data_IF_314003626077
#
_entry.id   IF_314003626077
#
_cell.length_a   1.000
_cell.length_b   1.000
_cell.length_c   1.000
_cell.angle_alpha   90.00
_cell.angle_beta   90.00
_cell.angle_gamma   90.00
#
_symmetry.space_group_name_H-M   'P 1'
#
loop_
_entity.id
_entity.type
_entity.pdbx_description
1 polymer ?
#
# COMPACT_ATOMS: atom_id res chain seq x y z
N UNK A 1 -29.52 -2.16 -1.57
CA UNK A 1 -28.42 -2.15 -0.48
C UNK A 1 -26.91 -1.00 -0.58
N UNK A 2 -26.61 -1.20 -0.01
CA UNK A 2 -25.04 -0.21 0.76
C UNK A 2 -24.45 -1.22 0.75
N UNK A 3 -23.00 -0.73 -0.30
CA UNK A 3 -21.37 -1.48 -0.01
C UNK A 3 -20.84 -0.65 0.38
N UNK A 4 -19.92 -0.96 1.69
CA UNK A 4 -18.96 -0.31 2.66
C UNK A 4 -17.71 -0.73 2.55
N UNK A 5 -16.77 -0.11 1.68
CA UNK A 5 -15.36 0.13 1.72
C UNK A 5 -14.80 0.05 2.63
N UNK A 6 -13.55 -0.63 2.73
CA UNK A 6 -12.54 -0.42 3.88
C UNK A 6 -13.39 -0.77 5.47
N UNK A 7 -14.38 -1.23 5.61
CA UNK A 7 -15.25 -2.05 6.34
C UNK A 7 -14.60 -1.82 8.18
N UNK A 8 -13.13 -2.02 7.68
CA UNK A 8 -12.77 -2.16 9.17
C UNK A 8 -12.67 -0.64 10.39
N UNK A 9 -12.80 0.20 9.53
CA UNK A 9 -12.54 1.95 10.00
C UNK A 9 -14.37 2.17 10.96
N UNK A 10 -15.10 1.19 10.90
CA UNK A 10 -16.28 1.47 11.73
C UNK A 10 -15.78 0.45 13.04
N UNK A 11 -14.91 -0.42 13.46
CA UNK A 11 -14.46 -1.05 14.73
C UNK A 11 -13.22 0.04 15.52
N UNK A 12 -13.37 0.60 16.72
CA UNK A 12 -12.66 1.04 17.38
C UNK A 12 -11.46 0.55 17.73
N UNK A 13 -11.27 -1.02 17.76
CA UNK A 13 -10.25 -2.03 17.54
C UNK A 13 -9.62 -2.39 16.35
N UNK A 14 -10.22 -1.66 15.29
CA UNK A 14 -9.01 -1.51 14.21
C UNK A 14 -7.86 -0.62 14.40
N UNK A 15 -7.03 -0.87 13.82
CA UNK A 15 -5.63 0.13 12.91
C UNK A 15 -5.98 1.43 12.65
N UNK A 16 -7.31 2.01 12.08
CA UNK A 16 -7.53 2.93 11.28
C UNK A 16 -8.89 3.14 11.67
N UNK A 17 -9.56 3.79 13.08
CA UNK A 17 -11.02 3.68 12.98
C UNK A 17 -11.43 5.43 12.51
N UNK A 18 -12.49 5.51 12.29
CA UNK A 18 -12.93 6.82 11.41
C UNK A 18 -14.21 7.11 12.09
N UNK A 19 -14.65 7.67 13.05
CA UNK A 19 -16.08 7.74 13.60
C UNK A 19 -17.00 8.35 12.67
N UNK A 20 -16.76 8.46 11.39
CA UNK A 20 -17.03 9.34 10.36
C UNK A 20 -18.24 7.74 10.00
N UNK A 21 -17.35 6.70 9.63
CA UNK A 21 -18.17 5.69 9.29
C UNK A 21 -19.32 4.95 10.36
N UNK A 22 -19.29 5.51 11.64
CA UNK A 22 -20.28 4.84 12.39
C UNK A 22 -21.40 5.98 12.41
N UNK A 23 -21.33 6.99 11.27
CA UNK A 23 -23.18 7.39 10.96
C UNK A 23 -23.74 7.14 9.59
N UNK A 24 -22.75 6.58 9.45
CA UNK A 24 -23.42 5.70 7.67
C UNK A 24 -24.26 4.59 8.26
N UNK A 25 -23.78 3.89 9.09
CA UNK A 25 -24.15 2.20 8.97
C UNK A 25 -24.45 1.95 10.62
N UNK A 26 -24.85 2.67 11.87
CA UNK A 26 -24.97 2.23 13.39
C UNK A 26 -26.38 1.32 13.36
N UNK A 27 -26.57 0.49 13.95
CA UNK A 27 -27.47 -0.24 14.78
C UNK A 27 -28.22 -0.29 16.11
N UNK A 28 -27.58 1.03 16.68
CA UNK A 28 -28.07 1.05 17.90
C UNK A 28 -27.86 2.35 18.34
N UNK A 29 -28.60 3.14 19.58
CA UNK A 29 -29.22 4.76 19.77
C UNK A 29 -27.66 4.69 20.80
N UNK A 30 -26.63 5.31 20.42
CA UNK A 30 -25.88 6.04 21.32
C UNK A 30 -26.33 7.26 22.01
N UNK A 31 -26.52 7.41 23.10
CA UNK A 31 -27.30 8.16 23.90
C UNK A 31 -26.75 9.75 24.04
N UNK A 32 -25.51 10.07 23.31
CA UNK A 32 -24.84 11.32 23.72
C UNK A 32 -24.96 11.57 21.90
N UNK A 33 -25.36 10.96 20.71
CA UNK A 33 -24.84 11.61 19.26
C UNK A 33 -25.89 11.52 18.93
N UNK A 34 -26.12 12.79 18.68
CA UNK A 34 -27.93 13.41 18.07
C UNK A 34 -27.88 13.05 16.52
N UNK A 35 -27.48 12.57 15.21
CA UNK A 35 -27.72 12.60 13.98
C UNK A 35 -28.22 11.65 13.76
N UNK A 36 -29.10 11.34 12.89
CA UNK A 36 -30.13 10.00 12.08
C UNK A 36 -28.78 9.30 11.24
N UNK A 37 -29.35 7.78 11.53
CA UNK A 37 -28.72 7.03 10.45
C UNK A 37 -28.58 7.58 9.01
N UNK A 38 -27.46 7.79 8.06
CA UNK A 38 -27.87 8.87 6.77
C UNK A 38 -28.22 7.37 5.80
N UNK A 39 -27.76 6.18 5.71
CA UNK A 39 -27.73 4.84 4.88
C UNK A 39 -29.27 4.60 5.35
N UNK A 40 -29.64 4.08 6.87
CA UNK A 40 -30.61 3.66 7.35
C UNK A 40 -31.92 4.50 7.40
N UNK A 41 -32.20 5.81 7.89
CA UNK A 41 -33.25 6.55 8.08
C UNK A 41 -33.21 7.23 7.09
N UNK A 42 -32.28 8.09 6.01
CA UNK A 42 -32.85 8.64 5.46
C UNK A 42 -32.90 7.70 3.85
N UNK A 43 -32.34 6.99 3.69
CA UNK A 43 -32.02 6.54 2.22
C UNK A 43 -32.64 4.92 1.95
N UNK A 44 -33.42 4.24 3.73
CA UNK A 44 -34.34 3.22 3.34
C UNK A 44 -32.95 2.13 3.43
N UNK A 45 -31.78 1.84 3.27
CA UNK A 45 -30.72 1.11 3.02
C UNK A 45 -31.21 -0.44 4.41
N UNK A 46 -31.88 -1.01 3.89
CA UNK A 46 -31.65 -2.48 4.72
C UNK A 46 -30.51 -3.59 4.82
N UNK A 47 -30.15 -3.49 3.75
CA UNK A 47 -28.56 -4.40 3.18
C UNK A 47 -27.43 -3.66 3.35
N UNK A 48 -26.43 -4.45 3.80
CA UNK A 48 -25.26 -3.95 3.28
C UNK A 48 -24.36 -4.88 3.24
N UNK A 49 -23.16 -4.60 2.37
CA UNK A 49 -21.88 -5.23 2.34
C UNK A 49 -20.85 -4.77 2.19
N UNK A 50 -20.07 -5.50 3.39
CA UNK A 50 -18.56 -4.98 4.57
C UNK A 50 -17.50 -5.40 3.51
N UNK A 51 -16.69 -4.96 3.23
CA UNK A 51 -15.55 -5.24 2.44
C UNK A 51 -14.11 -4.74 3.41
N UNK A 52 -13.62 -5.76 3.10
CA UNK A 52 -11.78 -5.04 3.83
C UNK A 52 -10.59 -5.95 3.36
N UNK A 53 -9.90 -5.63 3.44
CA UNK A 53 -8.82 -6.56 2.98
C UNK A 53 -7.96 -6.56 4.18
N UNK A 54 -8.39 -6.24 5.03
CA UNK A 54 -7.30 -6.77 6.61
C UNK A 54 -8.24 -6.04 7.84
N UNK A 55 -8.75 -7.14 8.51
CA UNK A 55 -9.26 -7.27 9.48
C UNK A 55 -8.90 -8.11 10.68
N UNK A 56 -8.73 -8.04 12.05
CA UNK A 56 -8.63 -9.05 13.17
C UNK A 56 -9.63 -9.61 13.07
N UNK A 57 -9.81 -11.06 13.65
CA UNK A 57 -11.52 -11.43 13.96
C UNK A 57 -12.06 -10.81 14.90
N UNK A 58 -11.22 -10.06 16.13
CA UNK A 58 -12.02 -9.19 17.02
C UNK A 58 -12.73 -7.81 16.15
N UNK A 59 -12.31 -6.94 15.19
CA UNK A 59 -12.16 -6.79 14.21
C UNK A 59 -13.44 -6.69 13.21
N UNK A 60 -13.31 -7.93 13.20
CA UNK A 60 -14.37 -8.49 11.95
C UNK A 60 -16.11 -8.54 12.41
N UNK A 61 -15.92 -9.02 13.73
CA UNK A 61 -16.51 -9.59 14.32
C UNK A 61 -17.72 -7.94 14.89
N UNK A 62 -16.67 -6.68 15.29
CA UNK A 62 -16.76 -5.62 15.65
C UNK A 62 -17.79 -5.23 14.49
N UNK A 63 -17.01 -4.80 13.07
CA UNK A 63 -17.42 -4.49 11.97
C UNK A 63 -19.27 -5.17 11.82
N UNK A 64 -18.76 -6.59 11.87
CA UNK A 64 -20.44 -7.47 11.82
C UNK A 64 -21.76 -6.82 12.36
N UNK A 65 -21.68 -6.69 14.17
CA UNK A 65 -22.13 -5.86 14.53
C UNK A 65 -22.62 -4.34 14.15
N UNK A 66 -21.92 -3.37 14.24
CA UNK A 66 -22.11 -2.56 13.74
C UNK A 66 -23.20 -2.83 11.85
N UNK A 67 -22.74 -3.51 11.27
CA UNK A 67 -23.86 -3.36 10.27
C UNK A 67 -24.77 -4.13 10.28
N UNK A 68 -25.16 -4.89 11.43
CA UNK A 68 -26.14 -5.57 11.12
C UNK A 68 -26.32 -7.14 11.16
N UNK A 69 -25.18 -7.70 10.85
CA UNK A 69 -25.20 -9.28 10.27
C UNK A 69 -25.45 -9.65 11.75
N UNK A 70 -26.52 -11.04 11.50
CA UNK A 70 -26.40 -11.90 13.16
C UNK A 70 -25.11 -12.60 13.34
N UNK A 71 -25.03 -12.81 14.48
CA UNK A 71 -24.08 -13.97 14.79
C UNK A 71 -23.55 -15.19 14.06
N UNK A 72 -25.37 -15.94 13.81
CA UNK A 72 -25.16 -17.21 13.18
C UNK A 72 -24.36 -17.18 11.68
N UNK A 73 -24.44 -15.88 10.96
CA UNK A 73 -23.76 -15.60 9.76
C UNK A 73 -23.04 -15.79 9.67
N UNK A 74 -22.34 -14.78 10.80
CA UNK A 74 -20.82 -14.31 11.08
C UNK A 74 -20.16 -13.47 10.21
N UNK A 75 -18.67 -12.77 9.76
CA UNK A 75 -18.11 -12.37 9.00
C UNK A 75 -17.75 -13.62 8.41
N UNK A 76 -17.87 -13.88 6.79
CA UNK A 76 -17.11 -14.56 5.70
C UNK A 76 -15.61 -14.59 5.89
N UNK A 77 -15.04 -14.68 6.94
CA UNK A 77 -13.13 -14.46 7.27
C UNK A 77 -12.69 -15.58 6.17
N UNK A 78 -12.21 -14.92 4.78
CA UNK A 78 -11.38 -15.37 4.60
C UNK A 78 -9.71 -15.52 5.08
N UNK A 79 -9.10 -16.73 5.56
CA UNK A 79 -8.13 -16.30 6.20
C UNK A 79 -7.16 -15.94 5.62
N UNK A 80 -7.05 -14.66 5.96
CA UNK A 80 -5.99 -13.50 5.31
C UNK A 80 -4.15 -14.32 5.19
N UNK A 81 -4.02 -15.61 4.66
CA UNK A 81 -2.66 -16.08 4.72
C UNK A 81 -1.93 -15.20 3.93
N UNK A 82 -0.70 -14.85 4.15
CA UNK A 82 0.29 -14.43 3.06
C UNK A 82 0.29 -15.03 1.81
N UNK A 83 0.89 -14.45 0.70
CA UNK A 83 0.48 -15.02 -0.35
C UNK A 83 1.80 -15.85 -0.35
N UNK A 84 1.95 -17.44 -0.45
CA UNK A 84 3.20 -17.89 -0.66
C UNK A 84 3.69 -17.45 -2.37
N UNK A 85 3.87 -16.58 -2.71
CA UNK A 85 4.70 -16.25 -3.79
C UNK A 85 5.34 -15.24 -3.27
N UNK A 86 5.03 -14.64 -1.97
CA UNK A 86 5.41 -13.82 -1.21
C UNK A 86 7.18 -13.84 -0.65
N UNK A 87 7.96 -13.48 -0.84
CA UNK A 87 9.25 -13.71 -0.38
C UNK A 87 9.55 -12.71 0.85
N UNK A 88 9.29 -13.23 1.92
CA UNK A 88 9.59 -11.68 2.94
C UNK A 88 11.15 -12.40 3.64
N UNK A 89 11.71 -10.63 3.99
CA UNK A 89 12.70 -10.64 4.50
C UNK A 89 13.57 -9.48 5.25
N UNK A 90 14.24 -9.77 6.37
CA UNK A 90 14.18 -8.65 6.72
C UNK A 90 16.03 -8.82 7.31
N UNK A 91 16.33 -6.89 7.28
CA UNK A 91 17.46 -7.09 7.49
C UNK A 91 17.43 -5.65 8.80
N UNK A 92 18.73 -5.57 9.86
CA UNK A 92 18.69 -4.38 10.93
C UNK A 92 20.33 -3.46 10.13
N UNK A 93 20.43 -3.04 9.32
CA UNK A 93 21.44 -2.01 8.91
C UNK A 93 21.69 -1.03 9.80
N UNK A 94 22.82 -0.56 10.09
CA UNK A 94 23.42 0.92 10.53
C UNK A 94 23.21 1.99 9.42
N UNK A 95 23.54 1.63 8.24
CA UNK A 95 23.80 2.67 6.88
C UNK A 95 22.66 1.76 5.81
N UNK A 96 20.92 2.13 6.71
CA UNK A 96 20.06 2.06 5.24
C UNK A 96 20.33 2.68 4.25
N UNK A 97 20.83 3.64 3.87
CA UNK A 97 20.71 4.17 2.58
C UNK A 97 21.71 3.47 1.44
N UNK A 98 23.11 3.02 1.87
CA UNK A 98 23.70 1.93 1.41
C UNK A 98 23.41 0.65 0.99
N UNK A 99 22.50 0.24 2.12
CA UNK A 99 21.74 -1.15 2.42
C UNK A 99 20.95 -1.08 1.22
N UNK A 100 19.90 -0.21 1.32
CA UNK A 100 19.13 -0.26 0.11
C UNK A 100 19.57 0.07 -1.39
N UNK A 101 20.55 0.93 -1.73
CA UNK A 101 21.41 0.82 -2.75
C UNK A 101 21.52 -0.25 -3.46
N UNK A 102 22.39 -1.37 -2.11
CA UNK A 102 23.10 -2.48 -2.57
C UNK A 102 22.04 -3.75 -2.60
N UNK A 103 20.57 -3.88 -1.86
CA UNK A 103 19.72 -4.28 -2.49
C UNK A 103 19.27 -4.47 -3.34
N UNK A 104 18.80 -2.94 -4.05
CA UNK A 104 18.10 -2.50 -5.71
C UNK A 104 19.47 -3.06 -6.56
N UNK A 105 20.58 -3.16 -6.58
CA UNK A 105 22.10 -3.42 -7.41
C UNK A 105 21.60 -4.89 -7.40
N UNK A 106 21.57 -5.72 -6.14
CA UNK A 106 21.73 -7.29 -6.06
C UNK A 106 20.82 -7.91 -6.75
N UNK A 107 20.92 -8.99 -7.05
CA UNK A 107 20.85 -9.79 -8.36
C UNK A 107 19.21 -10.42 -8.28
N UNK A 108 18.51 -9.78 -7.17
CA UNK A 108 17.02 -10.19 -6.25
C UNK A 108 16.45 -8.96 -6.90
N UNK A 109 16.97 -7.74 -7.03
CA UNK A 109 15.97 -6.34 -7.42
C UNK A 109 16.62 -5.65 -8.68
N UNK A 110 17.63 -6.35 -8.89
CA UNK A 110 18.06 -5.47 -10.46
C UNK A 110 17.29 -6.14 -11.42
N UNK A 111 16.56 -7.36 -11.82
CA UNK A 111 15.67 -7.37 -12.74
C UNK A 111 14.09 -7.47 -12.40
N UNK A 112 13.99 -6.73 -11.38
CA UNK A 112 12.70 -6.09 -11.06
C UNK A 112 12.47 -4.92 -11.53
N UNK A 113 10.98 -4.66 -12.02
CA UNK A 113 10.90 -3.62 -13.18
C UNK A 113 9.37 -2.44 -12.25
N UNK A 114 9.71 -3.10 -11.34
CA UNK A 114 8.31 -2.33 -10.50
C UNK A 114 8.42 -2.52 -8.70
N UNK A 115 8.99 -1.76 -7.84
CA UNK A 115 9.50 -1.46 -6.73
C UNK A 115 8.53 -0.32 -6.23
N UNK A 116 8.13 -0.67 -5.24
CA UNK A 116 7.48 0.57 -4.31
C UNK A 116 8.42 0.10 -3.02
N UNK A 117 8.97 1.64 -2.72
CA UNK A 117 9.77 2.09 -1.52
C UNK A 117 8.84 2.52 -0.55
N UNK A 118 8.08 1.95 0.84
CA UNK A 118 7.49 2.65 1.81
C UNK A 118 8.53 3.33 2.72
N UNK A 119 8.02 4.87 3.22
CA UNK A 119 8.35 5.35 3.94
C UNK A 119 7.60 6.39 4.61
N UNK A 120 8.21 6.73 5.85
CA UNK A 120 6.94 7.26 6.88
C UNK A 120 7.04 8.35 6.35
N UNK A 121 7.95 9.67 6.21
CA UNK A 121 7.81 10.97 6.17
C UNK A 121 8.19 11.49 4.66
N UNK A 122 7.41 12.28 4.62
CA UNK A 122 7.44 12.84 3.19
C UNK A 122 8.91 13.74 2.63
N UNK A 123 9.40 14.08 3.57
CA UNK A 123 10.98 14.76 3.17
C UNK A 123 11.75 13.63 2.69
N UNK A 124 11.98 12.54 3.32
CA UNK A 124 12.36 11.18 3.41
C UNK A 124 11.85 10.69 1.91
N UNK A 125 11.10 10.56 1.03
CA UNK A 125 10.59 9.70 -0.13
C UNK A 125 11.28 10.37 -1.22
N UNK A 126 11.35 11.68 -0.77
CA UNK A 126 11.83 13.08 -2.35
C UNK A 126 13.78 12.87 -1.76
N UNK A 127 13.86 12.39 -0.71
CA UNK A 127 15.22 12.62 -0.33
C UNK A 127 15.81 11.26 -0.79
N UNK A 128 15.29 10.30 -0.46
CA UNK A 128 15.64 8.26 -1.03
C UNK A 128 15.80 8.24 -2.93
N UNK A 129 14.19 9.18 -3.40
CA UNK A 129 13.83 9.12 -4.46
C UNK A 129 15.46 9.81 -5.19
N UNK A 130 16.00 10.77 -5.38
CA UNK A 130 17.21 11.43 -5.50
C UNK A 130 18.03 10.85 -5.15
N UNK A 131 18.18 10.25 -4.08
CA UNK A 131 19.31 9.06 -3.96
C UNK A 131 19.64 7.91 -4.67
N UNK A 132 18.72 7.32 -5.32
CA UNK A 132 18.47 5.86 -6.00
C UNK A 132 18.45 6.41 -7.36
N UNK A 133 17.95 8.11 -7.85
CA UNK A 133 18.28 8.19 -9.10
C UNK A 133 19.76 9.11 -9.16
N UNK A 134 20.17 9.10 -8.43
CA UNK A 134 22.02 9.39 -8.58
C UNK A 134 22.66 8.18 -8.66
N UNK A 135 22.36 7.29 -7.67
CA UNK A 135 23.51 6.12 -7.41
C UNK A 135 23.38 4.81 -8.30
N UNK A 136 21.73 5.35 -8.83
CA UNK A 136 21.71 3.71 -10.23
C UNK A 136 22.00 4.50 -11.31
N UNK A 137 22.28 5.82 -11.65
CA UNK A 137 22.43 6.44 -13.00
C UNK A 137 23.22 5.33 -13.70
N UNK A 138 23.34 4.95 -15.16
CA UNK A 138 23.96 4.07 -15.92
C UNK A 138 23.91 2.24 -15.40
N UNK A 139 23.16 2.15 -14.89
CA UNK A 139 22.93 0.98 -14.64
C UNK A 139 22.44 0.23 -15.56
N UNK A 140 23.00 -1.07 -16.66
CA UNK A 140 22.83 -1.17 -17.77
C UNK A 140 21.49 -1.73 -18.48
N UNK A 141 20.54 -2.49 -17.05
CA UNK A 141 20.00 -3.64 -17.16
C UNK A 141 18.38 -3.24 -16.84
N UNK A 142 17.83 -2.44 -16.58
CA UNK A 142 16.76 -1.37 -16.68
C UNK A 142 15.99 -1.10 -18.00
N UNK A 143 14.87 -1.23 -19.02
CA UNK A 143 14.39 -0.59 -20.15
C UNK A 143 13.35 -0.67 -19.75
N UNK A 144 12.62 0.50 -19.80
CA UNK A 144 11.10 0.43 -19.43
C UNK A 144 10.39 -0.63 -20.06
N UNK A 145 9.27 -1.68 -19.67
CA UNK A 145 8.77 -2.38 -20.62
C UNK A 145 7.31 -1.78 -20.93
N UNK A 146 7.95 -1.72 -22.39
CA UNK A 146 6.70 -1.47 -23.49
C UNK A 146 5.81 -1.95 -23.86
N UNK A 147 4.48 -1.69 -22.33
CA UNK A 147 3.33 -2.40 -23.12
C UNK A 147 3.07 -1.92 -24.48
N UNK A 148 2.83 -3.56 -24.94
CA UNK A 148 2.69 -3.85 -26.57
C UNK A 148 1.27 -2.62 -27.50
N UNK A 149 0.81 -1.72 -26.78
CA UNK A 149 -0.35 -0.86 -27.77
C UNK A 149 -0.11 0.19 -28.67
N UNK A 150 1.40 0.84 -28.12
CA UNK A 150 1.83 1.80 -28.95
C UNK A 150 3.04 1.88 -29.64
N UNK A 151 3.04 0.87 -30.85
CA UNK A 151 4.05 0.75 -32.19
C UNK A 151 3.28 1.66 -32.64
N UNK A 152 3.86 3.03 -32.68
CA UNK A 152 4.22 3.65 -33.63
C UNK A 152 4.54 5.53 -32.84
N UNK A 153 5.91 5.64 -33.52
CA UNK A 153 6.52 7.29 -33.51
C UNK A 153 6.55 7.99 -32.40
N UNK A 154 7.61 7.14 -31.31
CA UNK A 154 8.83 7.87 -31.06
C UNK A 154 9.87 7.28 -30.75
N UNK A 155 10.79 7.67 -31.44
CA UNK A 155 12.19 7.63 -31.58
C UNK A 155 13.33 7.50 -30.53
N UNK A 156 14.11 7.00 -29.56
CA UNK A 156 15.12 6.76 -28.58
C UNK A 156 15.09 8.00 -28.32
N UNK A 157 14.25 8.01 -26.82
CA UNK A 157 14.18 9.05 -25.86
C UNK A 157 15.09 8.39 -24.37
N UNK A 158 16.20 8.47 -24.66
CA UNK A 158 17.12 7.96 -23.85
C UNK A 158 16.84 7.97 -22.62
N UNK A 159 16.69 6.91 -21.06
CA UNK A 159 16.37 6.69 -19.82
C UNK A 159 16.50 7.67 -19.23
N UNK A 160 15.77 8.83 -19.19
CA UNK A 160 15.75 9.80 -18.12
C UNK A 160 16.02 9.38 -16.71
N UNK A 161 16.63 10.02 -16.05
CA UNK A 161 17.13 9.83 -14.48
C UNK A 161 15.58 9.71 -13.39
N UNK A 162 14.72 10.58 -14.20
CA UNK A 162 13.32 10.41 -13.60
C UNK A 162 12.48 9.38 -14.42
N UNK A 163 12.63 8.10 -14.85
CA UNK A 163 12.23 7.29 -14.83
C UNK A 163 13.07 6.18 -14.20
N UNK A 164 13.89 6.42 -13.87
CA UNK A 164 14.38 5.47 -12.79
C UNK A 164 13.27 5.24 -10.95
N UNK A 165 13.53 6.55 -10.12
CA UNK A 165 12.81 6.57 -8.90
C UNK A 165 11.98 7.90 -9.25
N UNK A 166 11.09 7.93 -8.48
CA UNK A 166 9.96 9.23 -8.25
C UNK A 166 9.52 8.83 -6.75
N UNK A 167 9.52 10.15 -6.09
CA UNK A 167 8.74 10.52 -4.66
C UNK A 167 7.17 10.58 -5.41
N UNK A 168 6.47 10.14 -3.87
CA UNK A 168 4.76 9.78 -4.02
C UNK A 168 4.50 10.13 -2.51
N UNK A 169 3.77 11.49 -2.29
CA UNK A 169 3.34 12.01 -0.97
C UNK A 169 1.90 12.79 -0.90
N UNK A 170 1.22 12.50 -0.20
CA UNK A 170 0.04 13.55 -0.14
C UNK A 170 -0.08 15.42 -0.38
N UNK A 171 1.62 15.42 -0.11
CA UNK A 171 2.14 17.09 -0.21
C UNK A 171 2.06 17.27 -1.91
N UNK A 172 2.55 16.34 -2.61
CA UNK A 172 2.67 16.50 -4.11
C UNK A 172 1.18 17.20 -4.80
N UNK A 173 1.40 17.96 -5.75
CA UNK A 173 0.22 18.38 -6.77
C UNK A 173 -0.19 17.19 -6.72
N UNK A 174 -1.52 17.02 -7.11
CA UNK A 174 -2.71 16.34 -7.91
C UNK A 174 -2.36 16.27 -9.43
N UNK A 175 -1.82 17.06 -9.96
CA UNK A 175 -1.24 16.59 -11.60
C UNK A 175 0.13 15.77 -11.48
N UNK A 176 1.16 16.05 -10.26
CA UNK A 176 2.57 15.42 -9.99
C UNK A 176 2.45 13.52 -9.77
N UNK A 177 1.21 13.34 -8.88
CA UNK A 177 0.94 12.59 -7.99
C UNK A 177 0.11 11.47 -8.95
N UNK A 178 -0.75 12.05 -9.80
CA UNK A 178 -1.50 11.37 -11.35
C UNK A 178 0.09 11.00 -12.18
N UNK A 179 0.78 11.54 -12.57
CA UNK A 179 1.62 11.80 -13.39
C UNK A 179 2.93 10.50 -12.76
N UNK A 180 3.26 10.60 -11.56
CA UNK A 180 3.97 9.69 -11.05
C UNK A 180 3.18 7.90 -10.82
N UNK A 181 2.12 7.97 -10.51
CA UNK A 181 1.28 6.68 -10.79
C UNK A 181 1.31 6.52 -11.80
N UNK A 182 0.64 6.97 -13.14
CA UNK A 182 0.46 6.90 -14.05
C UNK A 182 2.22 6.37 -14.63
N UNK A 183 3.06 6.73 -14.60
CA UNK A 183 4.41 6.01 -15.15
C UNK A 183 4.51 4.87 -14.61
N UNK A 184 4.35 4.51 -13.08
CA UNK A 184 4.66 3.28 -12.46
C UNK A 184 3.87 2.40 -12.99
N UNK A 185 2.62 2.64 -13.53
CA UNK A 185 1.24 1.79 -13.99
C UNK A 185 1.72 1.11 -15.30
N UNK A 186 2.57 2.35 -16.24
CA UNK A 186 2.40 2.14 -17.72
C UNK A 186 4.03 1.22 -17.77
N UNK A 187 4.75 0.95 -16.60
CA UNK A 187 6.05 0.52 -16.28
C UNK A 187 7.13 1.07 -17.02
N UNK A 188 6.99 2.54 -16.96
CA UNK A 188 7.86 3.99 -17.36
C UNK A 188 8.86 4.29 -16.20
N UNK A 189 8.38 3.78 -14.89
CA UNK A 189 8.99 4.33 -13.90
C UNK A 189 9.36 2.61 -12.84
N UNK A 190 10.41 2.93 -12.62
CA UNK A 190 11.19 1.37 -11.91
C UNK A 190 10.65 1.40 -10.41
N UNK A 191 10.96 2.55 -9.93
CA UNK A 191 10.76 2.71 -8.26
C UNK A 191 10.06 4.11 -8.04
N UNK A 192 8.99 3.74 -7.41
CA UNK A 192 8.34 4.62 -6.80
C UNK A 192 8.26 4.60 -4.96
N UNK A 193 9.16 5.75 -4.39
CA UNK A 193 9.41 6.05 -2.87
C UNK A 193 8.06 6.69 -2.36
N UNK A 194 7.50 5.91 -1.75
CA UNK A 194 6.13 6.67 -1.33
C UNK A 194 5.72 6.42 0.34
N UNK A 195 4.87 7.47 0.71
CA UNK A 195 4.45 7.03 1.91
C UNK A 195 2.79 6.24 1.64
N UNK A 196 2.09 5.98 2.62
CA UNK A 196 1.15 4.89 3.05
C UNK A 196 0.48 5.79 1.95
N UNK A 197 0.09 7.01 1.09
CA UNK A 197 -0.43 7.63 0.67
C UNK A 197 -0.61 7.18 -0.88
N UNK A 198 0.51 6.18 -1.10
CA UNK A 198 -0.06 5.58 -3.06
C UNK A 198 -0.34 4.27 -2.99
N UNK A 199 -0.65 3.59 -1.97
CA UNK A 199 -1.69 2.40 -1.72
C UNK A 199 -2.79 2.81 -2.12
N UNK A 200 -3.36 3.65 -1.57
CA UNK A 200 -5.09 3.54 -2.03
C UNK A 200 -5.72 3.47 -3.66
N UNK A 201 -5.88 2.49 -4.12
CA UNK A 201 -6.26 2.35 -5.53
C UNK A 201 -4.99 2.32 -6.06
N UNK A 202 -4.17 1.86 -5.75
CA UNK A 202 -2.82 1.15 -7.01
C UNK A 202 -2.97 -0.79 -7.07
N UNK A 203 -3.69 -0.54 -8.39
CA UNK A 203 -4.20 -1.64 -8.92
C UNK A 203 -3.11 -2.01 -9.74
N UNK A 204 -1.38 -2.65 -9.67
CA UNK A 204 -0.78 -2.84 -10.54
C UNK A 204 -0.39 -4.66 -10.70
N UNK A 205 -0.90 -5.22 -11.38
CA UNK A 205 -0.81 -6.59 -10.86
C UNK A 205 0.98 -7.26 -10.71
N UNK A 206 1.51 -7.29 -11.57
CA UNK A 206 3.15 -7.44 -12.13
C UNK A 206 4.40 -6.64 -11.03
N UNK A 207 3.79 -6.12 -9.66
CA UNK A 207 4.36 -5.32 -8.95
C UNK A 207 5.60 -6.25 -7.84
N UNK A 208 6.54 -6.18 -8.49
CA UNK A 208 7.88 -7.10 -8.66
C UNK A 208 8.02 -7.11 -6.89
N UNK A 209 8.58 -6.29 -6.19
CA UNK A 209 8.84 -6.02 -4.76
C UNK A 209 8.30 -4.92 -4.17
N UNK A 210 7.76 -4.68 -3.38
CA UNK A 210 7.26 -4.06 -1.85
C UNK A 210 8.69 -3.99 -1.09
N UNK A 211 9.22 -2.72 -0.87
CA UNK A 211 10.16 -2.43 0.29
C UNK A 211 10.02 -1.32 1.67
N UNK A 212 10.22 -1.97 2.83
CA UNK A 212 9.62 -1.16 4.28
C UNK A 212 10.85 -0.33 4.66
N UNK A 213 11.62 0.60 4.16
CA UNK A 213 12.77 1.53 4.52
C UNK A 213 12.82 2.27 5.86
N UNK A 214 11.01 2.15 6.58
CA UNK A 214 10.67 2.15 7.87
C UNK A 214 9.65 1.35 8.29
N UNK A 215 10.03 0.93 9.67
CA UNK A 215 8.64 0.13 10.17
C UNK A 215 7.26 0.59 10.11
N UNK A 216 6.39 0.16 9.05
CA UNK A 216 4.95 0.32 9.31
C UNK A 216 4.48 0.43 10.37
N UNK A 217 3.07 1.61 10.43
CA UNK A 217 2.71 1.43 11.86
C UNK A 217 2.25 0.44 12.66
N UNK A 218 1.77 -0.72 12.21
CA UNK A 218 1.33 -1.58 12.65
C UNK A 218 1.57 -3.02 11.49
N UNK A 219 1.19 -4.36 12.00
CA UNK A 219 1.14 -5.48 11.21
C UNK A 219 -0.21 -5.57 10.01
N UNK A 220 -0.81 -4.99 10.28
CA UNK A 220 -2.51 -4.94 9.43
C UNK A 220 -1.51 -3.92 8.01
N UNK A 221 -1.13 -2.29 8.12
CA UNK A 221 -0.87 -1.89 7.35
C UNK A 221 0.71 -2.32 6.60
N UNK A 222 1.31 -3.75 7.28
CA UNK A 222 2.42 -4.28 6.68
C UNK A 222 1.90 -5.20 5.71
N UNK A 223 0.80 -5.99 6.24
CA UNK A 223 0.14 -7.07 5.26
C UNK A 223 -0.48 -6.58 3.95
N UNK A 224 -1.30 -5.03 3.98
CA UNK A 224 -1.39 -4.59 3.09
C UNK A 224 -0.62 -3.66 2.26
N UNK A 225 0.14 -3.41 2.63
CA UNK A 225 1.36 -3.02 1.91
C UNK A 225 1.92 -3.81 1.14
N UNK A 226 2.38 -4.83 1.63
CA UNK A 226 2.97 -6.01 0.72
C UNK A 226 2.00 -6.91 -0.16
N UNK A 227 0.77 -7.11 0.00
CA UNK A 227 -0.31 -7.51 -1.19
C UNK A 227 -0.48 -6.75 -2.04
N UNK A 228 0.51 -5.53 -2.20
CA UNK A 228 0.43 -4.63 -3.49
C UNK A 228 1.89 -5.89 -4.39
N UNK A 229 2.41 -6.30 -4.05
CA UNK A 229 3.02 -6.90 -4.70
C UNK A 229 2.72 -8.43 -5.47
N UNK A 230 3.06 -9.07 -6.33
CA UNK A 230 2.78 -10.20 -6.97
C UNK A 230 1.72 -10.85 -7.23
N UNK A 231 0.61 -9.56 -7.38
CA UNK A 231 -0.72 -10.00 -8.00
C UNK A 231 -1.29 -10.54 -8.97
N UNK A 232 0.02 -10.81 -9.56
CA UNK A 232 -0.08 -11.62 -10.95
C UNK A 232 0.45 -13.20 -10.59
N UNK A 233 0.54 -13.47 -9.04
CA UNK A 233 0.95 -14.57 -8.80
C UNK A 233 2.47 -14.91 -9.23
N UNK A 234 3.00 -14.14 -9.36
CA UNK A 234 4.52 -14.43 -9.95
C UNK A 234 5.39 -14.37 -8.43
N UNK A 235 6.97 -14.89 -8.64
CA UNK A 235 7.60 -14.47 -7.22
C UNK A 235 7.56 -13.19 -7.07
N UNK A 236 7.35 -12.59 -5.80
CA UNK A 236 7.40 -10.95 -5.80
C UNK A 236 8.24 -10.83 -4.15
N UNK A 237 8.96 -9.94 -3.74
CA UNK A 237 10.12 -9.95 -2.91
C UNK A 237 9.39 -8.67 -2.03
N UNK A 238 9.32 -9.08 -0.97
CA UNK A 238 9.25 -8.20 0.49
C UNK A 238 10.06 -7.37 1.36
N UNK A 239 10.64 -6.96 1.66
CA UNK A 239 11.86 -6.75 2.24
C UNK A 239 11.77 -5.28 3.57
N UNK A 240 12.20 -5.86 4.42
CA UNK A 240 12.00 -4.81 5.40
C UNK A 240 13.27 -4.24 6.31
N UNK A 241 13.54 -2.90 6.40
CA UNK A 241 14.49 -2.61 6.91
C UNK A 241 13.99 -2.23 8.55
N UNK A 242 14.73 -3.32 9.42
CA UNK A 242 14.25 -2.47 11.49
C UNK A 242 15.39 -2.17 11.59
N UNK A 243 15.09 -1.12 12.72
CA UNK A 243 16.48 -0.49 13.31
C UNK A 243 16.90 -1.43 13.88
N UNK A 244 18.10 -1.01 13.72
CA UNK A 244 19.53 -1.84 14.86
C UNK A 244 19.26 -0.67 16.09
N UNK A 245 18.25 -1.54 16.95
CA UNK A 245 17.74 -1.13 18.35
C UNK A 245 18.00 0.21 18.69
N UNK A 246 16.60 0.85 19.33
CA UNK A 246 16.95 1.25 20.31
C UNK A 246 16.83 0.28 21.50
N UNK A 247 17.64 0.77 22.31
CA UNK A 247 17.56 -0.39 23.54
C UNK A 247 16.88 -0.05 24.62
N UNK A 248 15.73 -1.11 24.27
CA UNK A 248 14.30 -0.40 25.70
C UNK A 248 15.08 -1.63 26.57
N UNK A 249 16.04 -1.38 27.53
CA UNK A 249 16.36 -1.89 28.86
C UNK A 249 17.31 -0.66 29.78
N UNK A 250 16.59 0.09 30.41
CA UNK A 250 17.45 1.00 31.80
C UNK A 250 16.15 1.41 32.57
#
# INVERSE_FOLDING_TARGET
>A
FACIDEAHCLSQWSHNFRPSYLRLCKVRKWPQIPHPEVLRDRLGVCCFLGLTATATPATARDVGRHLGVPPEEGPAVLSATVPPNLQLSVSTDRDRDGALISLLRGERFSSLDSIIVYCTRREETTRLAALIRTCLQGTPNWEPTRTSEKLSAQKTLGQRPQDLAASYHAGLPAAERRRVQRSFMSGRLRVVVATVAFGMGLDKPDVGAVIHYNMPKNFECYVQEIGRAGRDGRPARCHLFLDPEVTLWG
#
